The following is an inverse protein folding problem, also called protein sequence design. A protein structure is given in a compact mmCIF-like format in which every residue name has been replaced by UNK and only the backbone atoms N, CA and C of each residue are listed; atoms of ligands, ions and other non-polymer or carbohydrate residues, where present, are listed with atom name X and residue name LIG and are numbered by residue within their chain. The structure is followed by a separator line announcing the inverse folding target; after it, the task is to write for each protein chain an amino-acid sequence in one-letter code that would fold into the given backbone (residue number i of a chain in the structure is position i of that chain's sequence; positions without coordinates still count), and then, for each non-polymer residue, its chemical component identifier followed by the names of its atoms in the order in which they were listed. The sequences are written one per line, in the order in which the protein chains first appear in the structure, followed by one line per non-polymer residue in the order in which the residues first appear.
data_IF_208860359068
#
_entry.id   IF_208860359068
#
_cell.length_a   1.000
_cell.length_b   1.000
_cell.length_c   1.000
_cell.angle_alpha   90.00
_cell.angle_beta   90.00
_cell.angle_gamma   90.00
#
_symmetry.space_group_name_H-M   'P 1'
#
loop_
_entity.id
_entity.type
_entity.pdbx_description
1 polymer ?
#
# COMPACT_ATOMS: atom_id res chain seq x y z
N UNK A 1 -1.36 -2.78 -9.49
CA UNK A 1 -0.61 -1.74 -10.41
C UNK A 1 -0.02 -0.61 -10.02
N UNK A 2 0.94 0.40 -10.57
CA UNK A 2 1.08 1.75 -10.53
C UNK A 2 1.92 1.86 -11.62
N UNK A 3 1.18 3.27 -12.24
CA UNK A 3 2.08 3.73 -13.32
C UNK A 3 1.94 5.27 -13.36
N UNK A 4 3.57 5.39 -13.74
CA UNK A 4 3.50 7.41 -14.05
C UNK A 4 3.59 7.63 -15.32
N UNK A 5 3.55 8.99 -15.35
CA UNK A 5 3.33 9.78 -16.76
C UNK A 5 4.82 9.56 -17.29
N UNK A 6 4.57 8.55 -18.84
CA UNK A 6 5.90 8.91 -19.40
C UNK A 6 6.48 10.11 -20.15
N UNK A 7 7.60 10.13 -19.78
CA UNK A 7 8.13 11.10 -20.33
C UNK A 7 8.09 11.19 -21.52
N UNK A 8 7.95 12.28 -22.45
CA UNK A 8 8.09 12.63 -23.67
C UNK A 8 9.26 12.07 -24.30
N UNK A 9 10.02 11.66 -24.51
CA UNK A 9 11.58 12.14 -25.01
C UNK A 9 11.29 13.11 -26.33
N UNK A 10 12.22 14.05 -26.06
CA UNK A 10 12.21 15.33 -27.18
C UNK A 10 13.05 14.27 -28.09
N UNK A 11 12.35 14.46 -29.43
CA UNK A 11 12.83 13.58 -30.50
C UNK A 11 14.57 14.63 -30.50
N UNK A 12 15.36 13.40 -30.30
CA UNK A 12 16.61 13.83 -30.33
C UNK A 12 16.67 14.38 -32.16
N UNK A 13 16.88 15.45 -32.36
CA UNK A 13 17.41 15.84 -33.81
C UNK A 13 19.11 14.99 -33.70
N UNK A 14 19.32 14.41 -34.91
CA UNK A 14 20.41 14.01 -34.82
C UNK A 14 21.69 15.08 -35.30
N UNK A 15 22.24 15.53 -34.46
CA UNK A 15 24.09 15.91 -34.59
C UNK A 15 24.97 14.74 -34.29
N UNK A 16 25.55 14.15 -35.13
CA UNK A 16 26.88 13.96 -35.18
C UNK A 16 27.75 14.38 -34.30
N UNK A 17 27.71 14.22 -33.06
CA UNK A 17 28.98 14.81 -32.09
C UNK A 17 29.23 13.34 -31.78
N UNK A 18 30.47 12.97 -32.05
CA UNK A 18 31.15 11.43 -31.34
C UNK A 18 31.06 11.75 -29.91
N UNK A 19 30.06 11.75 -28.52
CA UNK A 19 30.07 11.64 -27.44
C UNK A 19 30.23 10.16 -26.71
N UNK A 20 31.26 10.12 -26.11
CA UNK A 20 30.59 8.72 -25.12
C UNK A 20 29.57 9.37 -24.74
N UNK A 21 28.12 8.16 -24.70
CA UNK A 21 27.10 8.64 -23.66
C UNK A 21 27.24 7.58 -22.88
N UNK A 22 27.86 8.24 -21.86
CA UNK A 22 27.64 7.50 -20.53
C UNK A 22 26.23 7.31 -20.33
N UNK A 23 25.72 5.66 -20.71
CA UNK A 23 24.13 5.70 -20.13
C UNK A 23 24.29 5.83 -19.11
N UNK A 24 23.66 6.80 -18.46
CA UNK A 24 23.18 7.57 -17.06
C UNK A 24 22.15 6.36 -16.67
N UNK A 25 22.38 5.30 -16.43
CA UNK A 25 21.44 3.84 -16.01
C UNK A 25 20.12 5.26 -15.16
N UNK A 26 19.28 5.78 -15.58
CA UNK A 26 18.41 6.50 -14.76
C UNK A 26 17.85 5.00 -14.27
N UNK A 27 18.22 4.57 -12.76
CA UNK A 27 17.74 4.36 -11.40
C UNK A 27 16.25 4.54 -11.63
N UNK A 28 15.21 3.17 -12.24
CA UNK A 28 14.59 3.30 -12.40
C UNK A 28 13.63 2.77 -11.10
N UNK A 29 13.33 4.15 -10.23
CA UNK A 29 12.96 3.67 -8.51
C UNK A 29 11.29 3.17 -8.84
N UNK A 30 11.42 1.66 -8.78
CA UNK A 30 10.43 1.13 -9.22
C UNK A 30 10.52 -0.68 -9.15
N UNK A 31 9.79 -1.46 -8.60
CA UNK A 31 9.11 -3.07 -8.67
C UNK A 31 8.40 -2.91 -9.56
N UNK A 32 8.75 -3.85 -10.93
CA UNK A 32 7.61 -4.27 -11.77
C UNK A 32 7.93 -5.88 -11.39
N UNK A 33 6.60 -6.77 -11.15
CA UNK A 33 6.98 -8.07 -10.61
C UNK A 33 6.69 -8.62 -12.02
N UNK A 34 7.73 -9.75 -12.10
CA UNK A 34 8.56 -10.33 -13.09
C UNK A 34 7.46 -11.76 -13.84
N UNK A 35 5.98 -11.44 -12.78
CA UNK A 35 5.29 -12.08 -13.54
C UNK A 35 3.90 -11.13 -14.24
N UNK A 36 4.09 -10.03 -14.51
CA UNK A 36 3.47 -8.84 -14.90
C UNK A 36 3.24 -9.07 -16.49
N UNK A 37 1.96 -9.62 -17.32
CA UNK A 37 1.92 -9.31 -18.79
C UNK A 37 2.41 -8.69 -19.20
N UNK A 38 3.22 -8.64 -20.18
CA UNK A 38 3.53 -7.58 -20.99
C UNK A 38 2.96 -6.37 -21.52
N UNK A 39 1.37 -6.59 -21.72
CA UNK A 39 0.62 -5.97 -22.39
C UNK A 39 0.36 -4.54 -21.26
N UNK A 40 0.56 -4.64 -19.76
CA UNK A 40 0.34 -4.20 -18.65
C UNK A 40 1.59 -3.14 -18.52
N UNK A 41 2.81 -3.41 -19.43
CA UNK A 41 3.92 -1.77 -19.25
C UNK A 41 3.62 -0.97 -19.61
N UNK A 42 2.51 -0.26 -20.08
CA UNK A 42 1.89 0.72 -20.53
C UNK A 42 0.56 0.86 -20.73
N UNK A 43 0.02 1.76 -19.96
CA UNK A 43 -1.66 2.31 -20.41
C UNK A 43 -1.75 3.96 -21.21
N UNK A 44 -2.28 4.05 -21.42
CA UNK A 44 -3.22 5.76 -21.63
C UNK A 44 -4.10 6.08 -20.37
N UNK A 45 -4.25 7.60 -20.68
CA UNK A 45 -4.95 8.13 -19.84
C UNK A 45 -6.23 7.17 -19.78
N UNK A 46 -7.34 7.16 -18.95
CA UNK A 46 -8.84 6.43 -18.94
C UNK A 46 -9.86 7.57 -18.92
N UNK A 47 -9.22 8.58 -19.27
CA UNK A 47 -10.25 9.79 -19.91
C UNK A 47 -10.05 10.03 -21.29
N UNK A 48 -10.84 10.36 -21.71
CA UNK A 48 -11.11 9.98 -23.43
C UNK A 48 -10.34 11.45 -23.92
N UNK A 49 -10.14 12.69 -23.37
CA UNK A 49 -9.51 13.68 -23.97
C UNK A 49 -8.27 13.80 -23.19
N UNK A 50 -7.64 12.75 -22.73
CA UNK A 50 -6.21 12.58 -22.05
C UNK A 50 -5.10 11.96 -22.80
N UNK A 51 -4.89 12.19 -23.57
CA UNK A 51 -3.86 11.40 -24.13
C UNK A 51 -2.39 11.31 -23.76
N UNK A 52 -1.89 11.18 -22.46
CA UNK A 52 -1.08 11.11 -22.05
C UNK A 52 -0.79 9.62 -22.26
N UNK A 53 0.49 9.02 -22.27
CA UNK A 53 1.21 7.96 -22.11
C UNK A 53 1.27 7.48 -20.59
N UNK A 54 1.67 6.56 -20.26
CA UNK A 54 1.89 5.86 -18.61
C UNK A 54 2.84 4.66 -19.06
N UNK A 55 3.64 4.68 -17.83
CA UNK A 55 4.21 3.10 -17.89
C UNK A 55 4.77 2.71 -16.44
N UNK A 56 4.34 1.33 -16.52
CA UNK A 56 4.44 0.76 -15.34
C UNK A 56 5.70 0.77 -14.49
N UNK A 57 5.51 1.37 -13.07
CA UNK A 57 6.54 1.35 -12.52
C UNK A 57 6.75 0.75 -11.08
N UNK A 58 5.18 0.13 -10.61
CA UNK A 58 5.37 -0.41 -9.64
C UNK A 58 4.14 -2.14 -9.80
N UNK A 59 4.39 -2.91 -9.76
CA UNK A 59 3.44 -4.46 -9.55
C UNK A 59 3.65 -5.27 -8.72
N UNK A 60 2.56 -6.15 -8.37
CA UNK A 60 2.65 -7.30 -7.48
C UNK A 60 2.01 -7.92 -8.09
N UNK A 61 1.81 -9.07 -9.14
CA UNK A 61 0.66 -10.00 -8.76
C UNK A 61 0.67 -11.27 -8.06
N UNK A 62 1.19 -11.44 -7.22
CA UNK A 62 0.86 -12.05 -5.98
C UNK A 62 1.45 -14.02 -6.56
N UNK A 63 1.70 -14.13 -7.64
CA UNK A 63 2.16 -15.34 -7.71
C UNK A 63 2.84 -16.43 -7.14
N UNK A 64 3.58 -15.67 -6.28
CA UNK A 64 4.17 -16.85 -5.18
C UNK A 64 3.48 -17.21 -4.22
N UNK A 65 2.66 -18.40 -4.27
CA UNK A 65 2.37 -18.69 -2.92
C UNK A 65 3.73 -18.95 -1.50
N UNK A 66 2.34 -18.68 -0.65
CA UNK A 66 3.14 -18.61 0.52
C UNK A 66 3.99 -17.87 1.09
N UNK A 67 3.80 -16.62 0.49
CA UNK A 67 4.61 -15.48 0.86
C UNK A 67 4.24 -14.95 2.51
N UNK A 68 5.44 -15.04 3.01
CA UNK A 68 5.17 -14.00 4.29
C UNK A 68 5.27 -12.67 4.11
N UNK A 69 4.53 -11.95 4.88
CA UNK A 69 4.15 -10.47 4.88
C UNK A 69 4.26 -9.66 6.78
N UNK A 70 4.74 -10.85 7.12
CA UNK A 70 5.26 -10.07 8.90
C UNK A 70 6.27 -9.17 8.82
N UNK A 71 6.59 -8.17 9.66
CA UNK A 71 7.37 -7.54 9.61
C UNK A 71 8.62 -7.63 9.29
N UNK A 72 9.45 -6.74 8.38
CA UNK A 72 10.83 -7.45 7.52
C UNK A 72 10.96 -8.62 6.33
N UNK A 73 9.54 -9.56 6.36
CA UNK A 73 9.60 -10.44 5.52
C UNK A 73 9.50 -10.24 3.91
N UNK A 74 8.81 -9.17 3.85
CA UNK A 74 8.65 -8.84 2.15
C UNK A 74 9.22 -7.18 1.76
N UNK A 75 9.94 -6.87 0.81
CA UNK A 75 10.92 -5.63 0.93
C UNK A 75 9.39 -4.75 0.56
N UNK A 76 8.22 -4.82 -0.31
CA UNK A 76 7.13 -4.30 -0.38
C UNK A 76 5.93 -4.39 0.44
N UNK A 77 5.30 -5.07 1.15
CA UNK A 77 4.82 -5.05 2.26
C UNK A 77 4.56 -5.75 3.54
N UNK A 78 4.08 -5.01 4.62
CA UNK A 78 4.21 -5.10 5.85
C UNK A 78 2.44 -5.71 6.24
N UNK A 79 1.98 -6.96 6.38
CA UNK A 79 0.71 -7.47 7.25
C UNK A 79 0.86 -6.85 9.10
N UNK A 80 0.02 -6.28 9.41
CA UNK A 80 -0.29 -5.68 10.44
C UNK A 80 -0.56 -6.88 11.35
N UNK A 81 0.22 -6.81 13.34
CA UNK A 81 -0.43 -7.04 14.02
C UNK A 81 -0.69 -6.21 14.82
N UNK A 82 -1.93 -5.88 14.95
CA UNK A 82 -2.40 -4.59 15.95
C UNK A 82 -3.72 -5.12 16.21
N UNK A 83 -4.79 -4.45 16.74
CA UNK A 83 -6.50 -4.30 17.34
C UNK A 83 -6.32 -2.69 15.95
N UNK A 84 -7.24 -3.03 15.48
CA UNK A 84 -8.10 -1.66 15.06
C UNK A 84 -9.09 -0.91 15.84
N UNK A 85 -9.04 0.23 16.37
CA UNK A 85 -9.60 0.75 17.72
C UNK A 85 -10.59 2.21 16.65
N UNK A 86 -9.99 2.21 15.99
CA UNK A 86 -10.72 3.30 14.81
C UNK A 86 -12.66 2.70 14.61
N UNK A 87 -13.05 3.52 14.17
CA UNK A 87 -14.34 2.80 13.79
C UNK A 87 -15.09 1.68 13.95
N UNK A 88 -15.18 1.43 15.57
CA UNK A 88 -15.42 0.42 15.94
C UNK A 88 -15.37 -0.34 15.56
N UNK A 89 -14.07 -0.83 15.37
CA UNK A 89 -13.58 -1.93 14.44
C UNK A 89 -13.75 -3.60 15.23
N UNK A 90 -14.22 -4.69 15.03
CA UNK A 90 -14.92 -5.89 15.70
C UNK A 90 -13.57 -6.54 15.50
N UNK A 91 -12.24 -6.26 14.42
CA UNK A 91 -11.64 -7.25 14.53
C UNK A 91 -10.34 -7.31 15.01
N UNK A 92 -9.34 -8.10 15.23
CA UNK A 92 -7.91 -7.75 15.35
C UNK A 92 -7.10 -8.43 13.90
N UNK A 93 -6.31 -7.61 13.52
CA UNK A 93 -5.49 -7.92 12.37
C UNK A 93 -4.11 -8.69 12.69
N UNK A 94 -4.15 -9.73 12.14
CA UNK A 94 -3.33 -10.39 12.38
C UNK A 94 -2.08 -11.11 10.66
N UNK A 95 -1.17 -11.20 10.66
CA UNK A 95 -0.32 -11.40 9.74
C UNK A 95 -0.67 -12.86 9.12
N UNK A 96 -0.92 -13.79 9.41
CA UNK A 96 -1.65 -14.93 9.51
C UNK A 96 -2.81 -15.03 8.59
N UNK A 97 -3.26 -14.04 8.46
CA UNK A 97 -4.69 -13.90 7.87
C UNK A 97 -4.46 -13.53 6.75
N UNK A 98 -2.95 -12.64 5.97
CA UNK A 98 -2.81 -11.97 4.58
C UNK A 98 -1.72 -13.63 4.09
N UNK A 99 -2.25 -13.90 3.36
CA UNK A 99 -1.56 -14.65 2.11
C UNK A 99 -1.56 -14.92 1.15
N UNK A 100 -1.11 -15.35 0.31
CA UNK A 100 -0.55 -15.65 -1.52
C UNK A 100 -0.77 -16.99 -1.43
N UNK A 101 -1.88 -17.40 -2.74
CA UNK A 101 -2.94 -18.49 -2.66
C UNK A 101 -3.22 -19.05 -4.11
N UNK A 102 -2.53 -19.28 -5.12
CA UNK A 102 -3.60 -19.29 -6.52
C UNK A 102 -2.84 -17.92 -7.09
N UNK A 103 -1.83 -17.37 -7.39
CA UNK A 103 -1.85 -16.15 -8.20
C UNK A 103 -2.97 -14.94 -7.27
N UNK A 104 -3.00 -15.35 -6.39
CA UNK A 104 -3.66 -13.84 -5.29
C UNK A 104 -3.15 -14.11 -4.40
N UNK A 105 -3.50 -12.47 -3.56
CA UNK A 105 -3.25 -12.05 -2.34
C UNK A 105 -4.64 -12.16 -1.45
N UNK A 106 -4.80 -13.48 -0.81
CA UNK A 106 -6.01 -14.02 -0.18
C UNK A 106 -6.13 -13.14 1.51
N UNK A 107 -7.27 -11.96 1.91
CA UNK A 107 -7.30 -11.72 2.97
C UNK A 107 -8.16 -12.31 3.65
N UNK A 108 -8.50 -13.06 4.63
CA UNK A 108 -8.89 -14.06 5.37
C UNK A 108 -9.63 -13.46 6.64
N UNK A 109 -11.18 -13.34 6.61
CA UNK A 109 -11.54 -13.01 8.00
C UNK A 109 -12.09 -14.52 8.77
N UNK A 110 -11.73 -14.80 9.88
CA UNK A 110 -12.31 -15.33 10.71
C UNK A 110 -12.79 -15.25 12.02
N UNK A 111 -13.47 -16.43 12.82
CA UNK A 111 -14.03 -15.98 14.38
C UNK A 111 -13.10 -16.49 15.10
N UNK A 112 -12.58 -15.80 15.68
CA UNK A 112 -10.81 -16.06 16.50
C UNK A 112 -11.22 -14.96 17.35
N UNK A 113 -10.67 -15.59 18.86
CA UNK A 113 -10.15 -14.56 19.72
C UNK A 113 -8.61 -13.92 20.00
N UNK A 114 -9.07 -13.35 20.02
CA UNK A 114 -6.93 -12.42 20.26
C UNK A 114 -7.48 -11.76 21.53
N UNK A 115 -6.89 -12.06 22.32
CA UNK A 115 -6.36 -11.02 23.46
C UNK A 115 -5.24 -10.64 22.95
N UNK A 116 -5.23 -8.90 23.82
CA UNK A 116 -4.16 -7.98 23.47
C UNK A 116 -3.79 -6.97 24.36
N UNK A 117 -2.62 -6.55 24.72
CA UNK A 117 -2.28 -5.62 25.42
C UNK A 117 -1.98 -4.23 24.28
N UNK A 118 -2.77 -3.16 24.16
CA UNK A 118 -2.38 -2.04 23.89
C UNK A 118 -2.31 -0.71 24.56
N UNK A 119 -1.94 0.37 23.76
CA UNK A 119 -1.59 1.28 24.78
C UNK A 119 -2.38 2.55 24.19
N UNK A 120 -3.14 3.04 25.22
CA UNK A 120 -3.95 4.66 24.68
C UNK A 120 -2.99 5.47 24.69
N UNK A 121 -3.48 6.40 23.71
CA UNK A 121 -2.11 7.11 23.30
C UNK A 121 -3.31 7.80 23.76
N UNK A 122 -4.29 8.86 23.96
CA UNK A 122 -4.78 9.96 24.36
C UNK A 122 -4.97 9.70 26.22
N UNK A 123 -4.71 8.67 26.84
CA UNK A 123 -4.66 8.61 28.45
C UNK A 123 -3.31 8.01 28.45
N UNK A 124 -2.26 7.75 27.45
CA UNK A 124 -0.89 7.42 28.13
C UNK A 124 -0.79 6.26 29.14
N UNK A 125 -1.56 5.23 28.85
CA UNK A 125 -1.99 4.10 29.73
C UNK A 125 -1.75 3.10 28.71
N UNK A 126 -1.32 1.60 29.50
CA UNK A 126 -1.52 0.06 28.96
C UNK A 126 -3.25 -0.23 29.20
N UNK A 127 -3.68 -0.45 28.09
CA UNK A 127 -4.85 -1.80 28.59
C UNK A 127 -4.68 -2.90 28.26
N UNK A 128 -5.67 -3.79 28.91
CA UNK A 128 -5.88 -5.45 28.20
C UNK A 128 -7.53 -5.39 27.83
N UNK A 129 -7.48 -6.23 26.54
CA UNK A 129 -8.79 -6.68 25.75
C UNK A 129 -8.60 -7.25 25.63
N UNK A 130 -10.02 -8.04 24.71
CA UNK A 130 -9.96 -9.14 23.70
C UNK A 130 -11.01 -8.59 22.34
N UNK A 131 -10.43 -9.12 21.09
CA UNK A 131 -11.53 -8.90 20.29
C UNK A 131 -11.41 -10.08 19.76
N UNK A 132 -12.94 -10.90 19.25
CA UNK A 132 -13.46 -12.25 19.05
C UNK A 132 -13.68 -12.11 17.22
N UNK A 133 -13.13 -11.58 16.09
CA UNK A 133 -13.26 -11.44 15.10
C UNK A 133 -11.58 -11.26 14.61
N UNK A 134 -10.87 -12.56 14.07
CA UNK A 134 -9.35 -12.00 13.14
C UNK A 134 -9.63 -11.60 11.87
N UNK A 135 -8.78 -11.03 11.28
CA UNK A 135 -8.45 -9.89 10.11
C UNK A 135 -7.36 -10.34 9.36
N UNK A 136 -7.17 -9.91 8.33
CA UNK A 136 -5.64 -9.01 7.70
C UNK A 136 -5.92 -7.80 7.00
N UNK A 137 -4.51 -6.77 7.46
CA UNK A 137 -4.43 -6.34 6.90
C UNK A 137 -3.06 -6.11 6.14
N UNK A 138 -2.57 -5.57 5.30
CA UNK A 138 -1.50 -5.20 4.43
C UNK A 138 -1.02 -4.14 3.96
N UNK A 139 -0.14 -3.34 4.31
CA UNK A 139 0.40 -1.92 3.51
C UNK A 139 2.04 -1.63 3.27
N UNK A 140 1.68 -1.33 2.18
CA UNK A 140 3.57 -0.37 1.62
C UNK A 140 4.27 0.68 2.45
N UNK A 141 3.27 0.74 3.53
CA UNK A 141 4.11 2.48 4.37
C UNK A 141 4.98 2.32 4.27
N UNK A 142 5.89 3.44 3.95
CA UNK A 142 7.75 3.79 4.08
C UNK A 142 8.14 3.03 3.28
N UNK A 143 7.49 2.08 2.19
CA UNK A 143 8.38 0.74 1.20
C UNK A 143 8.62 1.51 -0.27
N UNK A 144 7.67 1.87 -0.91
CA UNK A 144 7.55 2.48 -1.44
C UNK A 144 6.51 3.75 -2.20
N UNK A 145 6.71 4.86 -2.77
CA UNK A 145 5.98 6.18 -2.71
C UNK A 145 5.51 6.47 -4.31
N UNK A 146 4.66 7.13 -4.03
CA UNK A 146 3.59 7.72 -5.32
C UNK A 146 3.51 8.78 -5.61
N UNK A 147 3.88 9.81 -6.26
CA UNK A 147 3.35 11.67 -6.09
C UNK A 147 2.21 12.04 -7.19
N UNK A 148 1.48 10.82 -8.27
CA UNK A 148 0.60 11.11 -8.82
C UNK A 148 0.84 9.98 -10.23
N UNK A 149 -0.30 9.51 -11.12
CA UNK A 149 -0.03 8.40 -11.68
C UNK A 149 -1.85 7.77 -12.10
N UNK A 150 -1.16 6.24 -12.46
CA UNK A 150 -2.94 5.41 -12.20
C UNK A 150 -2.05 4.55 -11.10
N UNK A 151 -3.17 3.84 -10.35
CA UNK A 151 -3.43 2.98 -9.53
C UNK A 151 -4.19 1.91 -9.95
N UNK A 152 -4.21 0.82 -9.85
CA UNK A 152 -5.58 -0.15 -10.21
C UNK A 152 -5.29 -1.49 -9.55
N UNK A 153 -6.57 -1.41 -8.91
CA UNK A 153 -6.20 -3.53 -8.75
C UNK A 153 -7.43 -4.35 -9.35
N UNK A 154 -7.16 -5.04 -9.19
CA UNK A 154 -7.83 -6.05 -9.45
C UNK A 154 -8.20 -7.30 -8.44
N UNK A 155 -9.71 -7.08 -8.18
CA UNK A 155 -10.20 -7.65 -6.54
C UNK A 155 -11.18 -8.31 -6.75
N UNK A 156 -11.69 -9.32 -6.09
CA UNK A 156 -12.78 -10.13 -5.32
C UNK A 156 -13.49 -9.70 -4.40
N UNK A 157 -14.24 -8.80 -3.77
CA UNK A 157 -14.32 -8.65 -2.49
C UNK A 157 -15.48 -9.90 -2.21
N UNK A 158 -15.30 -10.10 -0.23
CA UNK A 158 -15.68 -11.12 0.24
C UNK A 158 -17.06 -11.11 0.18
N UNK A 159 -17.83 -11.74 0.81
CA UNK A 159 -19.70 -11.81 0.94
C UNK A 159 -20.31 -11.64 0.22
N UNK A 160 -22.04 -11.80 0.42
CA UNK A 160 -22.77 -11.08 -0.24
C UNK A 160 -22.82 -9.52 -0.07
N UNK A 161 -23.35 -8.77 -0.52
CA UNK A 161 -23.45 -7.15 -0.64
C UNK A 161 -24.32 -6.68 0.06
N UNK A 162 -25.26 -7.63 0.46
CA UNK A 162 -26.22 -7.31 1.73
C UNK A 162 -26.19 -7.60 3.01
N UNK A 163 -25.35 -8.88 2.71
CA UNK A 163 -25.17 -8.67 4.24
C UNK A 163 -24.32 -7.96 4.81
N UNK A 164 -24.56 -7.24 5.99
CA UNK A 164 -23.53 -6.38 6.91
C UNK A 164 -22.60 -6.92 7.73
N UNK A 165 -20.89 -6.03 7.80
CA UNK A 165 -20.66 -6.59 9.13
C UNK A 165 -19.05 -6.72 8.13
N UNK A 166 -18.91 -7.69 7.01
CA UNK A 166 -17.51 -6.84 6.23
C UNK A 166 -17.44 -5.80 5.58
N UNK A 167 -16.11 -5.43 5.64
CA UNK A 167 -15.83 -3.62 5.09
C UNK A 167 -14.21 -4.13 4.62
N UNK A 168 -14.28 -4.74 3.42
CA UNK A 168 -13.18 -4.94 2.15
C UNK A 168 -12.66 -3.29 1.85
N UNK A 169 -11.40 -2.91 2.22
CA UNK A 169 -10.87 -1.54 1.51
C UNK A 169 -9.66 -1.72 0.70
N UNK A 170 -9.96 -0.87 -0.19
CA UNK A 170 -8.64 -0.83 -0.82
C UNK A 170 -8.33 0.51 -1.24
N UNK A 171 -7.61 1.19 -0.89
CA UNK A 171 -6.88 2.58 -0.41
C UNK A 171 -5.76 3.42 0.13
N UNK A 172 -5.56 4.72 0.41
CA UNK A 172 -3.97 5.31 0.45
C UNK A 172 -4.23 6.07 1.33
N UNK A 173 -2.73 6.65 1.77
CA UNK A 173 -2.88 7.43 2.67
C UNK A 173 -1.24 8.14 2.33
N UNK A 174 -1.09 9.51 2.56
CA UNK A 174 0.15 10.01 2.76
C UNK A 174 1.04 9.25 3.32
N UNK A 175 2.03 9.60 2.99
CA UNK A 175 3.43 8.42 3.66
C UNK A 175 3.89 8.86 5.04
N UNK A 176 3.57 10.36 5.00
CA UNK A 176 3.44 10.62 6.56
C UNK A 176 2.39 10.68 7.92
N UNK A 177 1.96 9.84 7.22
CA UNK A 177 0.45 8.78 8.28
C UNK A 177 0.65 7.23 8.00
N UNK A 178 0.53 6.65 9.28
CA UNK A 178 0.64 5.07 8.85
C UNK A 178 -0.96 4.84 9.47
N UNK A 179 -1.42 4.07 8.63
CA UNK A 179 -2.96 3.50 9.01
C UNK A 179 -3.21 2.66 9.89
N UNK A 180 -4.11 3.20 10.95
CA UNK A 180 -4.10 2.07 12.10
C UNK A 180 -3.21 2.71 13.58
N UNK A 181 -2.28 4.19 13.32
CA UNK A 181 -1.47 4.54 13.97
C UNK A 181 -2.10 5.90 14.35
N UNK A 182 -3.75 6.51 14.63
CA UNK A 182 -4.24 7.78 14.93
C UNK A 182 -3.31 8.89 14.71
N UNK A 183 -2.06 8.78 16.03
CA UNK A 183 -1.05 10.02 16.41
C UNK A 183 -0.58 10.43 15.13
N UNK A 184 -0.01 9.60 14.32
CA UNK A 184 0.14 9.76 12.92
C UNK A 184 -0.21 11.01 11.90
N UNK A 185 -1.70 10.49 12.31
CA UNK A 185 -2.86 11.46 11.33
C UNK A 185 -3.23 13.03 12.59
N UNK A 186 -2.78 12.53 13.54
CA UNK A 186 -3.25 14.02 14.69
C UNK A 186 -4.51 13.54 14.70
N UNK A 187 -5.10 12.26 14.97
CA UNK A 187 -6.37 12.19 15.46
C UNK A 187 -7.76 12.28 13.97
N UNK A 188 -6.68 12.60 12.80
CA UNK A 188 -7.97 13.44 11.87
C UNK A 188 -8.13 12.18 10.73
N UNK A 189 -8.97 11.88 10.05
CA UNK A 189 -8.97 10.78 8.81
C UNK A 189 -9.44 11.25 8.13
N UNK A 190 -9.45 11.29 6.69
CA UNK A 190 -7.77 10.76 5.99
C UNK A 190 -6.49 11.74 5.83
N UNK A 191 -6.49 12.73 6.89
CA UNK A 191 -5.14 13.30 7.26
C UNK A 191 -3.15 12.67 7.45
N UNK A 192 -2.68 13.38 6.83
CA UNK A 192 -1.14 13.45 6.42
C UNK A 192 -0.58 14.57 6.53
N UNK A 193 0.87 14.96 6.78
CA UNK A 193 1.40 16.24 6.35
C UNK A 193 1.84 16.25 5.37
N UNK A 194 1.94 17.55 4.60
CA UNK A 194 3.01 17.84 3.46
C UNK A 194 4.56 17.91 3.55
N UNK A 195 4.98 18.18 4.42
CA UNK A 195 6.28 18.18 4.61
C UNK A 195 6.67 17.12 6.21
N UNK A 196 8.00 16.99 6.27
CA UNK A 196 8.34 16.58 7.45
C UNK A 196 9.13 17.98 8.61
N UNK A 197 8.62 18.53 9.93
CA UNK A 197 8.78 19.78 10.65
C UNK A 197 9.14 18.59 11.78
N UNK A 198 9.48 19.69 13.01
CA UNK A 198 9.62 19.82 13.95
C UNK A 198 8.26 20.32 15.02
N UNK A 199 7.40 20.60 14.55
CA UNK A 199 6.51 20.73 15.43
C UNK A 199 5.63 19.65 15.33
N UNK A 200 5.75 19.29 14.59
CA UNK A 200 4.80 17.54 14.52
C UNK A 200 5.78 16.77 14.77
N UNK A 201 7.08 16.53 14.92
CA UNK A 201 7.80 15.42 14.70
C UNK A 201 7.41 14.69 15.44
N UNK A 202 6.77 14.37 16.89
CA UNK A 202 6.05 13.58 17.51
C UNK A 202 5.22 12.67 16.99
N UNK A 203 3.99 13.30 16.27
CA UNK A 203 3.11 12.67 15.19
C UNK A 203 3.44 11.81 14.06
N UNK A 204 4.70 12.34 13.14
CA UNK A 204 5.50 11.44 12.65
C UNK A 204 6.41 10.69 12.49
N UNK A 205 6.38 10.39 14.06
CA UNK A 205 7.66 9.29 14.80
C UNK A 205 6.25 8.13 14.92
N UNK A 206 6.91 7.33 14.42
CA UNK A 206 5.39 5.88 13.96
C UNK A 206 6.81 4.43 14.64
#
# INVERSE_FOLDING_TARGET
MMMRQSNMHQSSFLAFLLYTVVSTSQCNAGWVDPDTPEEFLSTTAHFEKDTREYELVFSDEFEQDGRSFEDGADPRWTAIDKNDYTNEALHFYKPENVQTTNGVLNITTTQKSNKYKAFDEDKHKYYADAKHIQSGMVQGWNKFCLTGGIIEFNAKLPGDPKTGGLWPALWMLGNLARATYVGSSNFIWPYSYDECDEINRHSQQI
#
